data_IF_019582293757
#
_entry.id   IF_019582293757
#
_cell.length_a   1.000
_cell.length_b   1.000
_cell.length_c   1.000
_cell.angle_alpha   90.00
_cell.angle_beta   90.00
_cell.angle_gamma   90.00
#
_symmetry.space_group_name_H-M   'P 1'
#
loop_
_entity.id
_entity.type
_entity.pdbx_description
1 polymer ?
#
# COMPACT_ATOMS: atom_id res chain seq x y z
N UNK A 1 10.51 -18.56 12.49
CA UNK A 1 9.93 -17.77 11.47
C UNK A 1 10.92 -18.58 10.09
N UNK A 2 10.09 -19.53 9.42
CA UNK A 2 11.10 -20.73 8.24
C UNK A 2 11.48 -19.41 7.45
N UNK A 3 12.79 -19.61 6.73
CA UNK A 3 12.82 -18.63 5.80
C UNK A 3 11.85 -19.02 4.86
N UNK A 4 11.23 -19.71 4.62
CA UNK A 4 10.28 -19.95 3.43
C UNK A 4 8.81 -19.14 3.39
N UNK A 5 8.38 -18.40 5.00
CA UNK A 5 7.54 -17.86 5.05
C UNK A 5 8.30 -16.30 4.88
N UNK A 6 9.45 -15.82 4.82
CA UNK A 6 9.97 -14.68 4.65
C UNK A 6 10.21 -14.02 3.11
N UNK A 7 10.35 -15.16 2.31
CA UNK A 7 10.52 -15.48 0.75
C UNK A 7 9.28 -15.87 0.23
N UNK A 8 8.43 -15.95 1.17
CA UNK A 8 6.70 -15.88 0.20
C UNK A 8 6.15 -14.58 0.58
N UNK A 9 6.79 -13.85 1.89
CA UNK A 9 6.41 -12.13 1.43
C UNK A 9 7.17 -11.40 0.47
N UNK A 10 8.76 -11.53 0.27
CA UNK A 10 9.76 -11.19 -0.67
C UNK A 10 8.59 -11.22 -1.90
N UNK A 11 8.31 -12.15 -2.05
CA UNK A 11 7.58 -12.99 -3.54
C UNK A 11 6.23 -12.24 -3.68
N UNK A 12 5.47 -12.38 -2.31
CA UNK A 12 4.21 -11.49 -2.15
C UNK A 12 4.31 -10.21 -2.79
N UNK A 13 5.63 -9.30 -1.80
CA UNK A 13 5.64 -8.14 -1.74
C UNK A 13 5.85 -7.58 -4.02
N UNK A 14 6.95 -8.87 -4.50
CA UNK A 14 7.45 -8.43 -5.44
C UNK A 14 6.29 -8.95 -6.48
N UNK A 15 5.52 -9.83 -6.20
CA UNK A 15 4.23 -9.91 -7.27
C UNK A 15 3.02 -8.54 -6.95
N UNK A 16 3.26 -8.22 -5.39
CA UNK A 16 2.29 -6.85 -5.58
C UNK A 16 2.48 -6.08 -6.43
N UNK A 17 4.36 -5.53 -6.65
CA UNK A 17 5.07 -4.63 -7.36
C UNK A 17 4.97 -4.63 -9.03
N UNK A 18 4.64 -6.06 -9.36
CA UNK A 18 4.14 -6.34 -10.41
C UNK A 18 2.63 -6.09 -10.50
N UNK A 19 1.67 -6.35 -10.39
CA UNK A 19 0.43 -6.45 -10.19
C UNK A 19 -0.24 -4.49 -10.18
N UNK A 20 0.80 -3.84 -9.27
CA UNK A 20 0.50 -2.49 -8.78
C UNK A 20 0.14 -1.26 -10.52
N UNK A 21 0.52 -1.84 -12.00
CA UNK A 21 -0.39 -1.11 -12.78
C UNK A 21 -1.83 -0.29 -12.41
N UNK A 22 -2.32 -1.37 -11.74
CA UNK A 22 -3.75 -0.80 -11.04
C UNK A 22 -3.97 -0.30 -10.27
N UNK A 23 -2.95 0.36 -9.51
CA UNK A 23 -3.00 0.90 -7.74
C UNK A 23 -2.80 2.48 -8.07
N UNK A 24 -2.84 3.26 -7.59
CA UNK A 24 -2.48 4.59 -8.15
C UNK A 24 -0.79 4.51 -7.10
N UNK A 25 0.23 5.60 -7.85
CA UNK A 25 1.25 5.09 -7.07
C UNK A 25 0.99 6.26 -5.59
N UNK A 26 0.11 7.40 -5.36
CA UNK A 26 -0.26 8.07 -4.09
C UNK A 26 -0.06 7.13 -3.35
N UNK A 27 -1.03 6.12 -3.82
CA UNK A 27 -1.93 4.59 -2.88
C UNK A 27 -0.44 3.87 -2.03
N UNK A 28 0.36 3.62 -2.95
CA UNK A 28 1.33 2.74 -2.79
C UNK A 28 2.19 3.11 -2.01
N UNK A 29 2.76 4.90 -2.30
CA UNK A 29 3.75 5.36 -1.35
C UNK A 29 3.17 5.33 -0.11
N UNK A 30 2.39 5.51 0.13
CA UNK A 30 1.30 5.25 1.42
C UNK A 30 1.16 4.74 2.20
N UNK A 31 1.03 3.27 1.43
CA UNK A 31 0.66 2.14 1.95
C UNK A 31 2.15 1.36 2.28
N UNK A 32 3.13 2.02 1.67
CA UNK A 32 4.52 1.35 1.80
C UNK A 32 5.02 1.87 2.89
N UNK A 33 5.00 3.24 3.24
CA UNK A 33 5.32 4.38 4.07
C UNK A 33 5.01 3.70 5.92
N UNK A 34 3.07 3.03 5.74
CA UNK A 34 2.71 2.67 7.00
C UNK A 34 3.53 0.80 7.36
N UNK A 35 3.87 0.09 6.26
CA UNK A 35 4.31 -0.73 6.05
C UNK A 35 5.76 -0.63 6.61
N UNK A 36 6.69 0.04 6.39
CA UNK A 36 8.01 0.44 7.03
C UNK A 36 7.52 1.08 8.35
N UNK A 37 6.77 1.89 8.26
CA UNK A 37 6.60 2.18 10.12
C UNK A 37 6.43 1.07 11.13
N UNK A 38 5.38 -0.26 10.59
CA UNK A 38 5.01 -1.12 11.32
C UNK A 38 6.32 -1.86 11.56
N UNK A 39 6.92 -2.19 10.72
CA UNK A 39 8.52 -2.85 10.55
C UNK A 39 9.44 -2.40 11.53
N UNK A 40 9.62 -1.44 11.82
CA UNK A 40 10.57 -0.81 12.32
C UNK A 40 10.49 -0.47 13.57
N UNK A 41 8.87 -0.63 13.81
CA UNK A 41 8.87 -0.80 15.13
C UNK A 41 8.83 -1.88 15.64
N UNK A 42 8.59 -2.71 15.19
CA UNK A 42 8.39 -4.56 15.48
C UNK A 42 10.08 -4.58 15.61
N UNK A 43 11.06 -4.08 14.63
CA UNK A 43 12.39 -4.75 14.85
C UNK A 43 13.34 -3.75 15.99
N UNK A 44 12.53 -2.88 16.45
CA UNK A 44 13.08 -1.71 17.44
C UNK A 44 13.01 -2.00 18.66
N UNK A 45 11.68 -2.93 19.01
CA UNK A 45 11.45 -3.98 20.26
C UNK A 45 11.70 -4.92 20.20
N UNK A 46 12.82 -5.72 19.17
CA UNK A 46 13.42 -6.99 19.04
C UNK A 46 14.77 -6.54 18.93
N UNK A 47 15.41 -5.31 18.72
CA UNK A 47 17.11 -5.35 19.04
C UNK A 47 17.38 -4.90 20.52
N UNK A 48 18.09 -5.25 21.08
CA UNK A 48 18.73 -5.27 22.45
C UNK A 48 19.62 -4.37 22.42
N UNK A 49 19.97 -4.44 21.42
CA UNK A 49 21.51 -2.60 21.53
C UNK A 49 20.60 -0.73 20.91
N UNK A 50 20.82 -0.33 21.80
CA UNK A 50 20.45 1.01 21.58
C UNK A 50 20.39 1.67 20.95
N UNK A 51 21.67 1.62 20.35
CA UNK A 51 22.46 2.98 19.58
C UNK A 51 22.24 2.46 18.34
N UNK A 52 21.91 0.88 17.78
CA UNK A 52 21.29 -0.02 16.77
C UNK A 52 19.58 0.49 16.18
N UNK A 53 19.38 0.53 17.30
CA UNK A 53 17.77 0.63 17.62
C UNK A 53 17.45 1.96 17.27
N UNK A 54 18.15 3.53 17.67
CA UNK A 54 17.71 4.49 17.28
C UNK A 54 18.18 4.83 15.92
N UNK A 55 19.44 3.85 15.11
CA UNK A 55 19.73 3.93 13.73
C UNK A 55 18.04 3.78 13.26
N UNK A 56 17.82 2.59 13.41
CA UNK A 56 16.88 2.19 12.07
C UNK A 56 15.83 3.14 12.33
N UNK A 57 15.21 3.18 13.94
CA UNK A 57 14.13 4.52 13.95
C UNK A 57 13.97 5.72 13.08
N UNK A 58 14.98 6.14 13.20
CA UNK A 58 15.30 7.60 12.69
C UNK A 58 15.59 7.39 10.88
N UNK A 59 16.25 6.17 10.41
CA UNK A 59 16.32 5.70 8.68
C UNK A 59 14.99 5.66 8.65
N UNK A 60 14.02 4.89 9.11
CA UNK A 60 12.43 4.59 8.94
C UNK A 60 11.49 6.09 8.92
N UNK A 61 11.77 6.48 9.91
CA UNK A 61 11.64 8.16 9.87
C UNK A 61 11.32 9.08 8.99
N UNK A 62 13.05 9.16 8.77
CA UNK A 62 13.24 9.48 7.16
C UNK A 62 12.47 9.20 5.90
N UNK A 63 12.36 7.82 5.69
CA UNK A 63 12.06 7.23 4.57
C UNK A 63 10.61 7.82 4.67
N UNK A 64 9.88 6.99 5.95
CA UNK A 64 8.13 7.39 5.93
C UNK A 64 7.88 9.13 4.95
N UNK A 65 8.93 9.97 5.84
CA UNK A 65 8.76 11.47 5.64
C UNK A 65 8.40 12.01 4.24
N UNK A 66 9.76 11.02 3.34
CA UNK A 66 10.13 11.32 2.17
C UNK A 66 8.97 10.64 1.24
N UNK A 67 8.82 9.23 1.53
CA UNK A 67 7.42 8.79 1.11
C UNK A 67 6.03 9.23 0.71
N UNK A 68 5.67 9.74 2.09
CA UNK A 68 4.50 10.92 2.23
C UNK A 68 4.66 12.51 1.55
N UNK A 69 5.35 12.77 1.49
CA UNK A 69 5.91 14.29 0.87
C UNK A 69 5.71 13.80 -0.56
N UNK A 70 6.44 12.84 -1.07
CA UNK A 70 6.09 13.01 -2.44
C UNK A 70 4.67 12.33 -2.62
N UNK A 71 4.14 11.60 -1.83
CA UNK A 71 2.31 11.00 -1.99
C UNK A 71 1.50 12.06 -2.22
N UNK A 72 2.15 13.17 -1.10
CA UNK A 72 0.98 14.06 -1.61
C UNK A 72 1.16 15.46 -2.59
N UNK A 73 2.43 15.17 -3.29
CA UNK A 73 2.76 16.28 -4.33
C UNK A 73 2.22 15.80 -5.71
N UNK A 74 1.92 14.26 -5.60
CA UNK A 74 1.74 13.83 -6.58
C UNK A 74 0.17 13.73 -6.75
N UNK A 75 -0.61 14.05 -8.28
CA UNK A 75 -1.91 14.18 -8.67
C UNK A 75 -2.77 13.06 -8.20
N UNK A 76 -3.99 13.83 -7.22
CA UNK A 76 -4.93 12.59 -6.78
C UNK A 76 -5.66 11.68 -8.21
N UNK A 77 -5.49 10.60 -7.60
CA UNK A 77 -5.93 9.43 -8.47
C UNK A 77 -7.18 9.89 -9.54
N UNK A 78 -7.69 9.66 -10.52
CA UNK A 78 -8.49 9.86 -11.49
C UNK A 78 -9.72 9.08 -10.61
N UNK A 79 -11.06 10.04 -10.78
CA UNK A 79 -11.99 9.04 -9.98
C UNK A 79 -12.41 7.40 -10.67
N UNK A 80 -12.28 6.82 -10.16
CA UNK A 80 -12.77 5.15 -10.27
C UNK A 80 -14.02 5.06 -11.28
N UNK A 81 -13.99 4.93 -12.08
CA UNK A 81 -15.58 5.00 -13.40
C UNK A 81 -16.60 4.68 -12.25
N UNK A 82 -17.39 5.43 -12.03
CA UNK A 82 -19.00 4.73 -11.19
C UNK A 82 -19.40 3.57 -12.39
N UNK A 83 -19.71 2.37 -11.90
CA UNK A 83 -20.16 1.98 -12.65
C UNK A 83 -21.84 2.65 -12.92
N UNK A 84 -21.84 2.76 -14.21
CA UNK A 84 -23.12 2.85 -15.26
C UNK A 84 -24.17 2.43 -14.37
N UNK A 85 -25.24 3.43 -14.16
CA UNK A 85 -26.43 2.62 -13.54
C UNK A 85 -27.13 1.30 -14.65
N UNK A 86 -27.14 0.26 -13.89
CA UNK A 86 -28.05 -0.65 -14.66
C UNK A 86 -29.08 -0.03 -15.74
N UNK A 87 -28.92 -0.46 -16.98
CA UNK A 87 -29.92 -0.26 -18.02
C UNK A 87 -31.79 -0.65 -17.38
N UNK A 88 -32.52 0.46 -18.03
CA UNK A 88 -33.72 0.59 -17.60
C UNK A 88 -34.33 -0.57 -18.24
N UNK A 89 -34.76 -1.37 -17.54
CA UNK A 89 -36.04 -3.13 -17.27
C UNK A 89 -37.21 -2.35 -18.96
N UNK A 90 -36.98 -3.37 -19.59
CA UNK A 90 -38.50 -3.33 -20.57
C UNK A 90 -38.96 -2.97 -20.82
N UNK A 91 -39.89 -2.40 -21.19
CA UNK A 91 -41.28 -1.98 -20.46
C UNK A 91 -42.37 -3.34 -20.84
N UNK A 92 -43.06 -3.57 -19.81
CA UNK A 92 -44.17 -4.66 -19.71
C UNK A 92 -45.15 -4.84 -21.26
N UNK A 93 -45.23 -5.70 -21.78
CA UNK A 93 -45.63 -6.06 -22.88
C UNK A 93 -47.49 -5.68 -22.74
N UNK A 94 -47.94 -5.21 -23.57
CA UNK A 94 -49.50 -4.58 -23.80
C UNK A 94 -50.38 -5.83 -23.50
N UNK A 95 -51.24 -5.22 -22.49
CA UNK A 95 -52.77 -6.44 -22.04
C UNK A 95 -53.48 -6.41 -23.43
N UNK A 96 -53.81 -7.74 -23.40
CA UNK A 96 -54.92 -8.13 -24.76
C UNK A 96 -55.95 -8.48 -23.80
#
# INVERSE_FOLDING_TARGET
MSTTELDNLAEAITTLAGARNRIPLPTLLRETALNILILSRIASNRIPDKLRKEDIEAAADHLISQLRHVAWELPPPPPLESPSPPDPSPPPPPDR
#
